data_IF_671695960048
#
_entry.id   IF_671695960048
#
_cell.length_a   1.000
_cell.length_b   1.000
_cell.length_c   1.000
_cell.angle_alpha   90.00
_cell.angle_beta   90.00
_cell.angle_gamma   90.00
#
_symmetry.space_group_name_H-M   'P 1'
#
loop_
_entity.id
_entity.type
_entity.pdbx_description
1 polymer ?
#
# COMPACT_ATOMS: atom_id res chain seq x y z
N UNK A 1 17.94 20.61 0.73
CA UNK A 1 16.87 19.36 2.00
C UNK A 1 15.87 19.88 2.42
N UNK A 2 15.67 20.52 2.67
CA UNK A 2 14.13 21.19 3.07
C UNK A 2 12.60 20.85 2.20
N UNK A 3 13.02 21.42 0.86
CA UNK A 3 12.99 20.76 -0.39
C UNK A 3 12.15 19.90 -0.61
N UNK A 4 13.14 19.10 -0.57
CA UNK A 4 12.86 17.08 -0.66
C UNK A 4 12.10 16.45 0.49
N UNK A 5 12.13 17.36 1.50
CA UNK A 5 11.54 16.51 2.87
C UNK A 5 9.36 17.41 2.52
N UNK A 6 9.36 18.10 1.91
CA UNK A 6 8.44 18.55 1.50
C UNK A 6 7.90 17.80 0.66
N UNK A 7 8.50 18.03 -0.50
CA UNK A 7 7.90 17.08 -1.79
C UNK A 7 7.56 15.71 -1.02
N UNK A 8 8.50 15.20 -0.03
CA UNK A 8 8.03 13.96 0.22
C UNK A 8 6.70 13.61 0.99
N UNK A 9 6.63 14.44 2.04
CA UNK A 9 5.34 14.59 2.64
C UNK A 9 3.91 15.22 1.93
N UNK A 10 4.18 15.92 0.72
CA UNK A 10 3.22 16.15 0.01
C UNK A 10 2.36 15.06 -1.25
N UNK A 11 3.56 14.38 -1.31
CA UNK A 11 3.91 13.26 -2.49
C UNK A 11 2.96 11.94 -1.81
N UNK A 12 3.36 11.46 -0.19
CA UNK A 12 2.75 10.97 0.61
C UNK A 12 1.22 11.33 1.20
N UNK A 13 0.97 12.38 1.12
CA UNK A 13 -0.31 12.84 1.66
C UNK A 13 -1.02 12.72 0.52
N UNK A 14 -0.65 13.17 -0.84
CA UNK A 14 -1.44 12.80 -2.07
C UNK A 14 -1.93 11.22 -2.38
N UNK A 15 -0.56 10.73 -2.31
CA UNK A 15 -0.72 8.95 -2.23
C UNK A 15 -1.51 8.23 -1.42
N UNK A 16 -1.47 8.86 -0.10
CA UNK A 16 -2.66 7.94 0.82
C UNK A 16 -4.40 8.79 0.85
N UNK A 17 -4.26 9.90 0.31
CA UNK A 17 -5.73 10.07 -0.10
C UNK A 17 -6.29 9.48 -1.66
N UNK A 18 -5.18 8.98 -2.30
CA UNK A 18 -5.91 7.85 -3.67
C UNK A 18 -5.86 6.32 -3.42
N UNK A 19 -5.68 6.19 -2.13
CA UNK A 19 -5.80 4.90 -1.98
C UNK A 19 -6.54 4.91 -0.55
N UNK A 20 -7.52 5.57 -0.28
CA UNK A 20 -8.73 5.62 0.70
C UNK A 20 -9.59 4.38 0.25
N UNK A 21 -10.00 3.52 1.05
CA UNK A 21 -10.16 2.26 0.89
C UNK A 21 -11.96 1.96 1.58
N UNK A 22 -12.98 1.70 0.85
CA UNK A 22 -13.93 1.64 1.62
C UNK A 22 -14.46 -0.03 1.83
N UNK A 23 -15.48 0.39 3.34
CA UNK A 23 -15.64 -1.19 3.80
C UNK A 23 -17.22 -1.14 2.73
N UNK A 24 -17.45 -2.48 3.05
CA UNK A 24 -19.07 -2.65 2.67
C UNK A 24 -20.16 -2.07 3.46
N UNK A 25 -19.94 -1.61 4.96
CA UNK A 25 -20.93 -0.62 5.44
C UNK A 25 -20.79 0.85 4.53
N UNK A 26 -19.58 1.70 4.94
CA UNK A 26 -19.73 2.65 3.82
C UNK A 26 -19.93 2.68 2.18
N UNK A 27 -19.44 1.85 1.50
CA UNK A 27 -20.41 1.30 0.41
C UNK A 27 -21.70 0.76 0.15
N UNK A 28 -22.35 0.17 1.06
CA UNK A 28 -23.62 0.60 1.20
C UNK A 28 -24.67 2.09 1.50
N UNK A 29 -24.07 2.62 2.64
CA UNK A 29 -24.95 3.57 3.56
C UNK A 29 -24.65 4.95 2.40
N UNK A 30 -23.43 5.19 1.76
CA UNK A 30 -23.20 6.20 0.90
C UNK A 30 -23.65 5.91 -0.45
N UNK A 31 -23.17 4.79 -0.84
CA UNK A 31 -23.62 4.54 -2.56
C UNK A 31 -22.74 5.28 -3.68
N UNK A 32 -21.54 5.12 -3.59
CA UNK A 32 -20.91 6.07 -4.28
C UNK A 32 -20.84 5.93 -6.13
N UNK A 33 -21.00 7.01 -6.63
CA UNK A 33 -21.28 7.11 -8.08
C UNK A 33 -20.13 6.93 -9.00
N UNK A 34 -18.86 7.00 -8.26
CA UNK A 34 -17.43 7.11 -8.44
C UNK A 34 -16.99 6.00 -8.34
N UNK A 35 -15.63 5.94 -9.04
CA UNK A 35 -15.06 4.20 -8.76
C UNK A 35 -14.44 4.51 -7.77
N UNK A 36 -14.03 3.24 -6.59
CA UNK A 36 -13.73 3.52 -5.09
C UNK A 36 -13.11 1.79 -4.87
N UNK A 37 -12.09 1.91 -4.28
CA UNK A 37 -11.63 0.73 -3.74
C UNK A 37 -12.62 0.41 -2.62
N UNK A 38 -12.91 -0.88 -2.86
CA UNK A 38 -13.19 -2.48 -1.67
C UNK A 38 -13.03 -2.83 -1.31
N UNK A 39 -12.49 -2.95 0.24
CA UNK A 39 -11.54 -3.53 1.29
C UNK A 39 -12.78 -4.60 1.78
N UNK A 40 -12.63 -6.30 1.97
CA UNK A 40 -13.29 -6.72 2.54
C UNK A 40 -13.02 -8.04 2.11
N UNK A 41 -13.34 -9.25 3.05
CA UNK A 41 -13.29 -10.34 2.96
C UNK A 41 -13.93 -11.29 2.13
N UNK A 42 -13.86 -11.80 1.33
CA UNK A 42 -14.80 -12.89 0.55
C UNK A 42 -15.30 -14.05 1.62
N UNK A 43 -16.16 -14.19 1.59
CA UNK A 43 -17.51 -14.48 2.22
C UNK A 43 -17.32 -16.12 1.89
N UNK A 44 -16.98 -16.94 2.82
CA UNK A 44 -16.94 -18.39 2.39
C UNK A 44 -18.39 -18.79 1.77
N UNK A 45 -18.55 -19.84 1.02
CA UNK A 45 -19.20 -20.47 0.68
C UNK A 45 -19.98 -19.80 -0.45
N UNK A 46 -19.78 -18.20 -0.68
CA UNK A 46 -20.53 -17.73 -1.92
C UNK A 46 -19.58 -17.19 -3.25
N UNK A 47 -18.46 -17.91 -3.22
CA UNK A 47 -17.92 -17.29 -4.66
C UNK A 47 -18.36 -18.64 -5.54
N UNK A 48 -18.93 -17.63 -6.87
CA UNK A 48 -19.53 -18.69 -7.86
C UNK A 48 -18.76 -18.11 -9.06
N UNK A 49 -19.18 -18.66 -10.12
CA UNK A 49 -18.74 -18.59 -11.64
C UNK A 49 -17.08 -18.98 -11.74
N UNK A 50 -16.88 -18.34 -13.04
CA UNK A 50 -15.90 -18.48 -13.74
C UNK A 50 -14.28 -17.74 -13.12
N UNK A 51 -14.01 -18.62 -11.95
CA UNK A 51 -12.84 -17.54 -11.77
C UNK A 51 -11.92 -17.86 -12.36
N UNK A 52 -11.37 -18.55 -13.79
CA UNK A 52 -10.51 -18.73 -14.69
C UNK A 52 -10.75 -17.44 -15.66
N UNK A 53 -11.77 -17.71 -16.11
CA UNK A 53 -12.33 -17.00 -17.07
C UNK A 53 -12.11 -15.13 -16.77
N UNK A 54 -12.00 -14.76 -15.22
CA UNK A 54 -12.29 -13.29 -14.99
C UNK A 54 -13.84 -12.80 -14.66
N UNK A 55 -14.94 -14.00 -14.73
CA UNK A 55 -16.16 -13.98 -14.05
C UNK A 55 -16.38 -14.28 -12.73
N UNK A 56 -16.70 -14.19 -12.10
CA UNK A 56 -17.32 -14.23 -10.61
C UNK A 56 -18.00 -13.15 -9.64
N UNK A 57 -18.90 -13.82 -9.00
CA UNK A 57 -19.56 -13.50 -8.25
C UNK A 57 -19.59 -14.08 -6.71
N UNK A 58 -19.77 -13.16 -5.86
CA UNK A 58 -19.75 -13.62 -4.45
C UNK A 58 -20.13 -12.28 -3.40
N UNK A 59 -19.59 -12.83 -2.28
CA UNK A 59 -19.97 -11.75 -0.82
C UNK A 59 -18.82 -11.17 -0.35
N UNK A 60 -18.42 -9.73 -0.30
CA UNK A 60 -17.69 -9.03 0.66
C UNK A 60 -17.96 -8.78 1.89
N UNK A 61 -17.27 -9.51 2.82
CA UNK A 61 -18.01 -8.71 3.84
C UNK A 61 -17.05 -8.59 4.85
N UNK A 62 -17.17 -6.96 5.83
CA UNK A 62 -16.59 -6.93 6.72
C UNK A 62 -17.78 -6.19 7.89
N UNK A 63 -17.44 -6.46 9.40
CA UNK A 63 -17.57 -6.09 10.37
C UNK A 63 -19.14 -7.04 10.02
N UNK A 64 -19.34 -8.10 10.01
CA UNK A 64 -20.73 -8.78 9.42
C UNK A 64 -21.92 -8.37 8.72
N UNK A 65 -21.05 -7.08 7.31
CA UNK A 65 -21.94 -6.17 6.73
C UNK A 65 -21.34 -6.76 5.35
N UNK A 66 -22.28 -7.47 4.56
CA UNK A 66 -21.46 -8.06 3.20
C UNK A 66 -22.42 -7.55 2.29
N UNK A 67 -21.73 -6.96 1.15
CA UNK A 67 -22.24 -6.33 0.40
C UNK A 67 -22.18 -7.56 -1.20
N UNK A 68 -23.16 -7.61 -2.19
CA UNK A 68 -22.82 -8.33 -3.34
C UNK A 68 -21.86 -8.06 -4.20
N UNK A 69 -21.23 -8.69 -4.68
CA UNK A 69 -19.97 -8.47 -5.78
C UNK A 69 -20.35 -8.82 -7.38
N UNK A 70 -19.91 -8.79 -8.41
CA UNK A 70 -19.80 -9.00 -9.57
C UNK A 70 -18.31 -8.80 -10.27
N UNK A 71 -17.63 -9.70 -10.54
CA UNK A 71 -16.15 -9.29 -10.81
C UNK A 71 -16.59 -9.91 -12.23
N UNK A 72 -15.89 -8.83 -13.06
CA UNK A 72 -15.45 -9.04 -14.01
C UNK A 72 -14.34 -8.05 -14.70
N UNK A 73 -12.67 -9.08 -14.69
CA UNK A 73 -11.80 -8.69 -14.81
C UNK A 73 -11.20 -9.64 -15.60
N UNK A 74 -9.52 -8.97 -15.45
CA UNK A 74 -8.24 -10.06 -15.86
C UNK A 74 -8.62 -11.55 -14.41
N UNK A 75 -7.66 -12.37 -15.48
CA UNK A 75 -7.89 -14.20 -14.00
C UNK A 75 -7.23 -13.79 -13.23
N UNK A 76 -7.68 -13.50 -12.33
CA UNK A 76 -7.07 -13.30 -10.79
C UNK A 76 -6.69 -14.22 -9.92
N UNK A 77 -5.43 -14.12 -9.96
CA UNK A 77 -4.88 -15.06 -9.25
C UNK A 77 -4.74 -15.61 -7.74
N UNK A 78 -5.70 -14.52 -7.30
CA UNK A 78 -5.64 -14.38 -6.02
C UNK A 78 -7.66 -14.60 -5.30
N UNK A 79 -8.12 -14.40 -5.97
CA UNK A 79 -9.76 -14.20 -5.47
C UNK A 79 -9.58 -16.13 -5.29
N UNK A 80 -9.90 -15.98 -3.87
CA UNK A 80 -10.08 -17.43 -3.06
C UNK A 80 -11.02 -16.97 -1.82
N UNK A 81 -12.01 -17.76 -1.79
CA UNK A 81 -12.66 -17.62 -0.26
C UNK A 81 -11.97 -17.15 1.09
N UNK A 82 -12.39 -16.82 2.13
CA UNK A 82 -11.83 -16.12 3.17
C UNK A 82 -10.41 -15.47 3.28
N UNK A 83 -10.32 -15.23 1.95
CA UNK A 83 -8.87 -13.92 1.58
C UNK A 83 -9.59 -12.39 1.52
N UNK A 84 -8.71 -11.48 2.55
CA UNK A 84 -9.18 -10.13 2.42
C UNK A 84 -8.48 -9.44 1.17
N UNK A 85 -9.48 -8.64 0.52
CA UNK A 85 -9.27 -8.23 -1.02
C UNK A 85 -9.16 -6.77 -1.16
N UNK A 86 -8.76 -5.85 -1.81
CA UNK A 86 -8.69 -4.96 -2.17
C UNK A 86 -9.54 -4.99 -3.68
N UNK A 87 -11.04 -4.58 -4.06
CA UNK A 87 -11.61 -4.72 -5.24
C UNK A 87 -11.61 -3.45 -5.81
N UNK A 88 -11.04 -2.83 -6.56
CA UNK A 88 -11.49 -1.78 -8.08
C UNK A 88 -12.90 -2.11 -8.87
N UNK A 89 -13.67 -1.19 -8.45
CA UNK A 89 -14.83 -0.78 -8.95
C UNK A 89 -16.45 0.38 -8.80
N UNK A 90 -17.46 0.31 -9.17
CA UNK A 90 -18.24 0.85 -9.02
C UNK A 90 -19.22 0.04 -8.49
N UNK A 91 -20.00 1.13 -7.62
CA UNK A 91 -21.28 0.50 -6.80
C UNK A 91 -22.63 0.74 -7.90
N UNK A 92 -23.08 0.07 -8.35
CA UNK A 92 -24.31 0.22 -8.89
C UNK A 92 -25.40 -0.12 -8.11
N UNK A 93 -26.17 0.78 -8.22
CA UNK A 93 -27.68 1.26 -6.93
C UNK A 93 -28.68 0.44 -7.40
N UNK A 94 -28.86 0.05 -8.75
CA UNK A 94 -30.17 -0.50 -9.65
C UNK A 94 -29.81 -1.64 -8.88
N UNK A 95 -29.05 -2.38 -9.07
CA UNK A 95 -28.90 -3.75 -8.89
C UNK A 95 -28.45 -4.54 -7.59
N UNK A 96 -28.21 -2.88 -6.72
CA UNK A 96 -27.33 -3.32 -5.14
C UNK A 96 -26.10 -4.01 -5.44
N UNK A 97 -25.32 -3.67 -6.32
CA UNK A 97 -24.54 -5.11 -6.40
C UNK A 97 -23.15 -4.20 -6.93
N UNK A 98 -22.11 -4.62 -6.53
CA UNK A 98 -20.70 -3.62 -6.46
C UNK A 98 -19.94 -4.62 -7.77
N UNK A 99 -19.85 -3.54 -8.59
CA UNK A 99 -18.96 -4.03 -9.98
C UNK A 99 -17.59 -3.84 -9.85
N UNK A 100 -17.09 -4.53 -9.52
CA UNK A 100 -15.76 -4.96 -9.76
C UNK A 100 -14.82 -5.23 -10.90
N UNK A 101 -13.61 -4.34 -11.73
CA UNK A 101 -13.25 -4.82 -12.80
C UNK A 101 -11.47 -5.17 -12.27
N UNK A 102 -10.84 -5.07 -11.22
CA UNK A 102 -9.91 -5.52 -10.88
C UNK A 102 -9.72 -5.71 -9.26
N UNK A 103 -8.87 -6.45 -8.99
CA UNK A 103 -8.57 -7.20 -8.00
C UNK A 103 -7.19 -6.95 -7.18
N UNK A 104 -6.73 -5.91 -6.08
CA UNK A 104 -5.32 -5.82 -5.59
C UNK A 104 -5.35 -6.39 -4.50
N UNK A 105 -4.39 -6.90 -4.16
CA UNK A 105 -4.00 -7.68 -2.55
C UNK A 105 -3.61 -6.55 -1.69
N UNK A 106 -3.72 -6.77 -0.81
CA UNK A 106 -4.05 -6.01 0.52
C UNK A 106 -2.09 -6.27 0.77
N UNK A 107 -1.72 -5.36 0.45
CA UNK A 107 0.21 -5.08 0.73
C UNK A 107 -0.17 -4.18 2.21
N UNK A 108 0.62 -4.65 2.89
CA UNK A 108 1.20 -4.65 4.20
C UNK A 108 2.17 -3.16 3.96
N UNK A 109 2.16 -1.87 3.72
CA UNK A 109 2.74 -1.35 3.41
C UNK A 109 3.80 -0.69 5.04
N UNK A 110 2.96 -1.02 5.65
CA UNK A 110 3.41 -0.61 7.25
C UNK A 110 4.68 -1.66 7.96
N UNK A 111 4.08 -2.72 7.02
CA UNK A 111 5.74 -4.02 7.22
C UNK A 111 6.78 -3.36 6.86
N UNK A 112 6.55 -3.35 5.64
CA UNK A 112 7.64 -3.21 4.22
C UNK A 112 8.19 -1.67 4.83
N UNK A 113 7.85 -0.55 5.09
CA UNK A 113 8.05 0.75 5.30
C UNK A 113 9.35 0.61 6.27
N UNK A 114 8.65 -0.33 7.55
CA UNK A 114 9.17 -0.69 8.74
C UNK A 114 10.64 -1.49 8.76
N UNK A 115 10.25 -2.71 7.48
CA UNK A 115 11.70 -3.22 7.24
C UNK A 115 12.92 -2.43 7.12
N UNK A 116 12.22 -1.58 5.80
CA UNK A 116 13.65 -0.82 5.37
C UNK A 116 14.08 0.21 6.60
N UNK A 117 13.25 1.03 6.99
CA UNK A 117 14.10 1.42 8.19
C UNK A 117 14.24 0.97 9.38
N UNK A 118 14.34 0.02 9.23
CA UNK A 118 15.13 -0.76 10.57
C UNK A 118 16.47 -1.44 9.89
N UNK A 119 16.76 -1.43 8.52
CA UNK A 119 18.03 -1.41 7.82
C UNK A 119 18.45 -0.21 7.15
N UNK A 120 18.10 1.26 6.97
CA UNK A 120 18.39 2.08 6.89
C UNK A 120 18.87 2.86 7.79
N UNK A 121 18.19 2.43 9.01
CA UNK A 121 19.42 4.02 10.27
C UNK A 121 20.11 3.42 10.76
N UNK A 122 20.65 1.51 10.65
CA UNK A 122 22.08 1.53 11.07
C UNK A 122 23.07 1.89 9.98
N UNK A 123 22.37 1.61 8.58
CA UNK A 123 23.36 2.16 7.78
C UNK A 123 23.72 3.42 7.96
N UNK A 124 23.22 4.32 8.26
CA UNK A 124 23.12 6.11 7.91
C UNK A 124 23.88 6.42 8.95
N UNK A 125 23.80 5.69 10.27
CA UNK A 125 24.52 5.42 11.27
C UNK A 125 26.16 5.36 11.38
N UNK A 126 26.14 4.53 10.60
CA UNK A 126 27.53 3.90 9.93
C UNK A 126 27.96 4.70 9.53
N UNK A 127 27.19 4.92 8.13
CA UNK A 127 28.09 6.08 7.04
C UNK A 127 28.20 7.39 7.81
N UNK A 128 27.70 7.97 8.65
CA UNK A 128 28.01 9.38 9.73
C UNK A 128 29.05 9.00 10.76
N UNK A 129 29.13 7.79 11.09
CA UNK A 129 30.41 7.80 12.30
C UNK A 129 31.41 7.41 11.16
N UNK A 130 32.05 6.51 9.52
CA UNK A 130 32.95 6.42 9.07
C UNK A 130 33.25 7.86 8.73
N UNK A 131 32.23 9.19 8.43
CA UNK A 131 32.63 10.15 7.64
C UNK A 131 33.13 10.78 8.65
N UNK A 132 32.68 11.12 10.03
CA UNK A 132 32.87 11.61 10.93
C UNK A 132 34.74 11.40 11.23
N UNK A 133 35.60 9.63 10.94
CA UNK A 133 36.47 9.15 11.69
C UNK A 133 37.40 9.84 10.14
N UNK A 134 37.04 9.59 8.77
CA UNK A 134 38.26 10.11 7.62
C UNK A 134 38.43 11.44 7.72
N UNK A 135 37.26 12.65 8.47
CA UNK A 135 37.67 13.52 8.71
C UNK A 135 38.90 13.80 9.60
N UNK A 136 38.65 13.20 10.82
CA UNK A 136 39.75 13.08 11.37
C UNK A 136 40.82 12.82 11.34
N UNK A 137 41.20 11.73 11.06
CA UNK A 137 42.36 11.32 9.70
C UNK A 137 42.47 11.98 9.15
N UNK A 138 42.23 12.83 8.09
CA UNK A 138 42.42 13.64 7.25
C UNK A 138 43.14 14.98 8.18
N UNK A 139 42.34 15.55 8.88
CA UNK A 139 42.86 16.26 9.86
C UNK A 139 44.26 16.30 10.38
N UNK A 140 44.64 15.34 10.84
CA UNK A 140 46.03 14.67 11.48
C UNK A 140 46.94 14.64 10.70
N UNK A 141 46.25 14.08 8.96
CA UNK A 141 47.74 13.64 8.35
C UNK A 141 48.20 14.99 7.50
N UNK A 142 46.95 16.61 7.83
CA UNK A 142 47.09 17.19 7.47
C UNK A 142 47.94 18.30 8.67
N UNK A 143 47.95 18.30 9.70
CA UNK A 143 48.91 18.52 10.73
C UNK A 143 50.16 17.78 10.86
N UNK A 144 50.57 16.87 10.71
CA UNK A 144 51.56 16.21 10.87
C UNK A 144 52.31 16.61 9.35
N UNK A 145 52.03 16.77 8.42
CA UNK A 145 52.82 17.67 7.00
C UNK A 145 53.19 18.72 7.03
N UNK A 146 52.31 19.60 8.03
CA UNK A 146 52.80 21.01 8.53
C UNK A 146 53.70 21.21 9.26
N UNK A 147 54.18 19.78 10.15
CA UNK A 147 55.30 19.94 11.20
C UNK A 147 56.70 18.71 10.58
N UNK A 148 56.68 18.49 9.37
CA UNK A 148 57.79 17.99 8.49
C UNK A 148 58.59 19.19 7.29
N UNK A 149 57.17 20.62 7.62
CA UNK A 149 58.52 22.07 6.45
C UNK A 149 58.66 22.92 7.32
N UNK A 150 59.11 23.25 8.45
CA UNK A 150 59.80 23.65 9.15
C UNK A 150 61.14 22.95 9.62
#
# INVERSE_FOLDING_TARGET
>A
MIVAVLISILTYNHYQQNLATWTPSQVQIQQPTEEIRALGMVQGGTLKGNVSDGDATFRLIENEIAIPVHYKGPTPDNLRELKTLILLGKWNPSNNVFEARDIGLVTNYGFVISAYLIGLIPLAIFLFAMSRRVRFLYEEIKASKLYQEE
#
